data_IF_596839555929
#
_entry.id   IF_596839555929
#
_cell.length_a   1.000
_cell.length_b   1.000
_cell.length_c   1.000
_cell.angle_alpha   90.00
_cell.angle_beta   90.00
_cell.angle_gamma   90.00
#
_symmetry.space_group_name_H-M   'P 1'
#
loop_
_entity.id
_entity.type
_entity.pdbx_description
1 polymer ?
#
# COMPACT_ATOMS: atom_id res chain seq x y z
N UNK A 1 -8.62 15.23 22.05
CA UNK A 1 -8.12 14.56 20.84
C UNK A 1 -6.43 14.74 20.74
N UNK A 2 -5.98 13.85 20.65
CA UNK A 2 -4.90 13.76 20.17
C UNK A 2 -4.21 13.90 19.12
N UNK A 3 -3.45 15.28 18.23
CA UNK A 3 -2.60 15.28 17.36
C UNK A 3 -2.59 14.15 16.45
N UNK A 4 -3.23 13.95 14.93
CA UNK A 4 -2.94 12.30 14.38
C UNK A 4 -1.35 12.96 13.66
N UNK A 5 -0.13 11.89 14.46
CA UNK A 5 0.64 11.94 13.92
C UNK A 5 1.38 11.31 12.80
N UNK A 6 1.11 12.38 11.80
CA UNK A 6 1.84 11.81 10.23
C UNK A 6 3.40 11.35 10.47
N UNK A 7 3.89 10.41 9.94
CA UNK A 7 5.29 10.26 9.19
C UNK A 7 5.59 10.00 8.14
N UNK A 8 6.54 10.46 7.42
CA UNK A 8 7.07 10.36 6.04
C UNK A 8 7.81 9.01 5.97
N UNK A 9 7.46 8.59 4.80
CA UNK A 9 7.93 7.35 4.62
C UNK A 9 9.14 7.63 3.29
N UNK A 10 10.29 7.02 3.37
CA UNK A 10 11.66 7.37 2.94
C UNK A 10 11.64 6.75 1.33
N UNK A 11 10.38 7.19 0.30
CA UNK A 11 9.55 7.00 -0.72
C UNK A 11 10.65 7.71 -1.97
N UNK A 12 11.03 7.44 -2.68
CA UNK A 12 11.82 8.29 -4.10
C UNK A 12 11.58 8.00 -4.91
N UNK A 13 10.64 6.71 -5.21
CA UNK A 13 9.92 6.16 -6.48
C UNK A 13 9.49 4.69 -6.38
N UNK A 14 8.26 4.64 -7.27
CA UNK A 14 7.60 3.49 -7.37
C UNK A 14 7.75 2.49 -9.08
N UNK A 15 7.44 1.57 -8.86
CA UNK A 15 6.78 1.30 -10.15
C UNK A 15 5.71 0.58 -10.73
N UNK A 16 5.10 1.23 -11.87
CA UNK A 16 3.47 0.87 -12.15
C UNK A 16 3.82 1.03 -14.32
N UNK A 17 3.13 -0.47 -14.39
CA UNK A 17 2.97 -0.36 -15.75
C UNK A 17 2.21 1.08 -16.31
N UNK A 18 2.45 1.22 -17.75
CA UNK A 18 1.75 2.49 -18.32
C UNK A 18 0.02 1.80 -18.31
N UNK A 19 -0.49 0.81 -17.78
CA UNK A 19 -1.68 0.33 -18.02
C UNK A 19 -2.73 0.98 -16.36
N UNK A 20 -1.72 0.59 -15.38
CA UNK A 20 -1.72 0.99 -13.65
C UNK A 20 -1.31 2.82 -13.86
N UNK A 21 -0.57 2.79 -14.32
CA UNK A 21 -0.20 4.63 -14.34
C UNK A 21 -1.04 5.56 -14.88
N UNK A 22 -0.95 5.03 -16.25
CA UNK A 22 -1.68 6.31 -17.17
C UNK A 22 -2.98 6.13 -17.07
N UNK A 23 -3.70 4.77 -16.97
CA UNK A 23 -4.92 4.33 -17.54
C UNK A 23 -6.13 4.09 -16.32
N UNK A 24 -5.21 4.23 -15.10
CA UNK A 24 -5.51 4.49 -13.60
C UNK A 24 -5.47 5.36 -12.72
N UNK A 25 -4.24 5.46 -12.30
CA UNK A 25 -3.61 6.42 -11.85
C UNK A 25 -3.87 7.44 -11.68
N UNK A 26 -3.30 7.86 -13.08
CA UNK A 26 -3.64 9.76 -13.85
C UNK A 26 -4.93 9.92 -13.99
N UNK A 27 -6.04 8.99 -14.47
CA UNK A 27 -7.25 9.01 -14.85
C UNK A 27 -7.83 9.64 -13.66
N UNK A 28 -7.73 8.71 -12.05
CA UNK A 28 -8.23 9.06 -11.43
C UNK A 28 -7.78 10.60 -10.83
N UNK A 29 -6.55 10.92 -10.98
CA UNK A 29 -6.05 12.39 -10.69
C UNK A 29 -6.90 13.38 -11.79
N UNK A 30 -6.56 12.98 -12.65
CA UNK A 30 -7.35 14.01 -13.57
C UNK A 30 -9.08 14.09 -14.27
N UNK A 31 -9.46 12.90 -14.10
CA UNK A 31 -11.06 12.91 -14.43
C UNK A 31 -11.79 12.90 -13.12
N UNK A 32 -11.21 12.48 -12.34
CA UNK A 32 -12.35 12.14 -10.36
C UNK A 32 -11.83 13.54 -9.97
N UNK A 33 -10.34 14.18 -10.36
CA UNK A 33 -10.26 14.88 -9.17
C UNK A 33 -9.43 14.64 -8.14
N UNK A 34 -8.94 13.61 -7.92
CA UNK A 34 -8.09 13.12 -6.75
C UNK A 34 -6.76 13.75 -6.55
N UNK A 35 -6.71 15.00 -5.69
CA UNK A 35 -4.97 14.83 -5.24
C UNK A 35 -4.02 13.39 -5.64
N UNK A 36 -2.88 13.82 -6.28
CA UNK A 36 -2.08 12.78 -6.85
C UNK A 36 -1.57 12.45 -5.28
N UNK A 37 -0.91 13.01 -4.38
CA UNK A 37 -0.40 12.47 -3.64
C UNK A 37 -0.92 11.90 -2.72
N UNK A 38 -2.29 12.55 -2.25
CA UNK A 38 -3.53 11.85 -1.37
C UNK A 38 -3.46 10.36 -1.96
N UNK A 39 -4.09 10.62 -3.03
CA UNK A 39 -4.32 9.17 -3.59
C UNK A 39 -3.47 7.91 -2.76
N UNK A 40 -1.95 8.21 -3.23
CA UNK A 40 -1.48 7.12 -2.64
C UNK A 40 -1.38 6.73 -1.06
N UNK A 41 -1.43 7.86 -0.72
CA UNK A 41 -1.75 7.86 0.73
C UNK A 41 -3.13 6.68 1.07
N UNK A 42 -4.20 6.80 0.62
CA UNK A 42 -5.19 6.55 0.60
C UNK A 42 -4.90 4.93 -0.17
N UNK A 43 -4.40 4.71 -1.17
CA UNK A 43 -4.10 3.48 -1.70
C UNK A 43 -3.20 1.97 -0.37
N UNK A 44 -2.48 2.73 0.10
CA UNK A 44 -2.17 2.36 1.17
C UNK A 44 -2.72 2.13 2.55
N UNK A 45 -3.32 2.88 2.84
CA UNK A 45 -4.68 2.98 3.81
C UNK A 45 -5.43 2.14 3.90
N UNK A 46 -6.27 1.85 2.39
CA UNK A 46 -6.82 1.03 2.44
C UNK A 46 -6.62 -0.85 2.37
N UNK A 47 -4.87 -0.63 1.52
CA UNK A 47 -4.50 -1.84 1.70
C UNK A 47 -4.15 -2.39 3.34
N UNK A 48 -3.69 -1.26 3.94
CA UNK A 48 -3.28 -1.39 5.60
C UNK A 48 -4.59 -1.89 6.28
N UNK A 49 -5.57 -1.33 6.04
CA UNK A 49 -6.54 -1.68 6.58
C UNK A 49 -7.20 -3.17 5.60
N UNK A 50 -7.41 -3.52 4.91
CA UNK A 50 -7.99 -4.95 4.29
C UNK A 50 -6.96 -6.10 5.03
N UNK A 51 -6.02 -5.82 5.32
CA UNK A 51 -4.67 -6.46 5.66
C UNK A 51 -4.17 -6.42 6.95
N UNK A 52 -5.16 -6.02 7.56
CA UNK A 52 -4.32 -5.39 9.23
C UNK A 52 -3.95 -6.58 10.07
N UNK A 53 -4.85 -7.32 9.99
CA UNK A 53 -4.72 -8.45 11.26
C UNK A 53 -3.17 -9.48 10.62
N UNK A 54 -3.00 -9.67 9.04
CA UNK A 54 -1.82 -10.33 8.87
C UNK A 54 -0.78 -9.89 9.29
N UNK A 55 -0.64 -8.18 8.88
CA UNK A 55 0.78 -7.39 9.18
C UNK A 55 0.45 -7.24 10.92
N UNK A 56 -0.17 -7.40 11.64
CA UNK A 56 -0.26 -7.59 13.30
C UNK A 56 0.24 -8.56 13.96
N UNK A 57 0.13 -9.36 12.97
CA UNK A 57 0.52 -10.84 13.75
C UNK A 57 2.26 -10.99 13.23
N UNK A 58 2.36 -10.38 11.93
CA UNK A 58 3.75 -10.32 11.19
C UNK A 58 4.52 -9.68 12.49
N UNK A 59 4.03 -8.14 12.85
CA UNK A 59 5.04 -7.38 13.25
C UNK A 59 5.29 -8.14 14.99
N UNK A 60 4.28 -8.38 15.70
CA UNK A 60 4.43 -9.25 16.61
C UNK A 60 5.36 -10.09 16.49
N UNK A 61 5.70 -11.20 15.51
CA UNK A 61 6.78 -12.09 15.24
C UNK A 61 7.92 -11.58 14.87
N UNK A 62 7.89 -10.46 14.27
CA UNK A 62 9.27 -9.84 13.67
C UNK A 62 9.81 -9.07 15.33
N UNK A 63 9.19 -8.25 15.72
CA UNK A 63 9.83 -8.31 16.71
C UNK A 63 9.94 -8.90 18.12
N UNK A 64 9.20 -10.31 18.55
CA UNK A 64 9.45 -10.92 19.25
C UNK A 64 11.27 -11.60 18.58
N UNK A 65 11.57 -12.14 17.53
CA UNK A 65 12.72 -12.30 16.63
C UNK A 65 13.74 -11.51 16.91
N UNK A 66 13.60 -10.22 17.29
CA UNK A 66 14.26 -9.09 17.33
C UNK A 66 14.75 -8.54 18.64
N UNK A 67 14.01 -9.70 20.08
CA UNK A 67 14.12 -9.37 20.83
C UNK A 67 13.46 -8.31 22.07
N UNK A 68 12.08 -7.78 21.11
CA UNK A 68 11.34 -7.45 22.10
C UNK A 68 9.98 -8.01 22.79
N UNK A 69 9.48 -7.55 23.66
CA UNK A 69 8.62 -8.17 24.12
C UNK A 69 7.42 -7.17 24.21
N UNK A 70 5.59 -7.89 25.12
CA UNK A 70 5.11 -6.76 24.88
C UNK A 70 4.76 -5.57 25.72
N UNK A 71 5.86 -5.45 26.71
CA UNK A 71 6.14 -3.88 27.48
C UNK A 71 6.72 -3.31 26.54
N UNK A 72 7.48 -3.70 25.78
CA UNK A 72 8.88 -2.96 24.88
C UNK A 72 7.87 -2.35 23.03
N UNK A 73 6.45 -3.32 22.87
CA UNK A 73 6.04 -3.51 21.42
C UNK A 73 5.70 -2.14 21.13
N UNK A 74 5.61 -0.89 21.96
CA UNK A 74 5.75 -0.16 21.50
C UNK A 74 6.61 1.00 20.82
N UNK A 75 8.15 0.23 21.88
CA UNK A 75 9.13 1.10 21.12
C UNK A 75 9.55 0.73 19.74
N UNK A 76 8.94 -0.71 19.42
CA UNK A 76 9.04 -1.01 18.14
C UNK A 76 8.54 -0.74 17.03
N UNK A 77 7.17 -0.26 17.24
CA UNK A 77 5.71 0.07 16.52
C UNK A 77 6.78 1.59 16.29
N UNK A 78 7.51 2.07 17.17
CA UNK A 78 7.95 3.63 17.05
C UNK A 78 8.72 3.50 15.83
N UNK A 79 9.68 2.68 16.18
CA UNK A 79 10.78 2.52 14.96
C UNK A 79 10.46 1.99 13.81
N UNK A 80 9.30 1.00 13.33
CA UNK A 80 8.70 1.01 12.28
C UNK A 80 8.13 2.22 11.57
N UNK A 81 7.60 3.00 12.23
CA UNK A 81 6.60 4.15 11.77
C UNK A 81 7.20 5.34 11.49
N UNK A 82 8.54 5.78 12.04
CA UNK A 82 9.41 6.40 11.45
C UNK A 82 10.71 5.92 11.05
N UNK A 83 10.57 4.77 10.14
CA UNK A 83 11.75 4.19 9.26
C UNK A 83 13.19 4.01 9.92
N UNK A 84 13.52 3.94 11.21
CA UNK A 84 14.25 4.29 11.88
C UNK A 84 15.30 2.89 11.74
N UNK A 85 16.41 2.10 12.03
CA UNK A 85 16.90 1.06 12.13
C UNK A 85 16.25 0.38 13.06
N UNK A 86 16.34 -1.20 12.98
CA UNK A 86 15.45 -1.82 14.65
C UNK A 86 16.71 -3.09 14.10
N UNK A 87 16.82 -3.37 15.63
CA UNK A 87 17.90 -4.23 15.82
C UNK A 87 17.80 -5.87 15.15
N UNK A 88 19.22 -6.12 14.86
CA UNK A 88 19.50 -7.09 14.37
C UNK A 88 18.33 -8.19 15.12
N UNK A 89 18.18 -9.67 14.28
CA UNK A 89 17.66 -10.81 14.44
C UNK A 89 18.19 -11.42 15.71
N UNK A 90 18.21 -11.75 16.90
CA UNK A 90 19.00 -12.66 17.96
C UNK A 90 18.90 -14.26 17.23
N UNK A 91 18.63 -14.63 16.19
CA UNK A 91 18.74 -15.88 15.50
C UNK A 91 18.14 -15.75 14.17
N UNK A 92 17.03 -16.26 14.05
CA UNK A 92 16.57 -16.25 12.39
C UNK A 92 15.47 -15.19 11.95
N UNK A 93 15.64 -14.88 11.20
CA UNK A 93 14.32 -14.16 10.34
C UNK A 93 13.10 -14.88 10.35
N UNK A 94 11.91 -14.99 11.07
CA UNK A 94 10.42 -15.15 11.44
C UNK A 94 10.31 -15.95 10.29
N UNK A 95 9.53 -17.18 10.03
CA UNK A 95 9.12 -17.69 8.87
C UNK A 95 7.35 -17.08 8.63
N UNK A 96 7.20 -16.56 8.05
CA UNK A 96 6.32 -15.60 7.72
C UNK A 96 5.03 -16.18 6.61
N UNK A 97 3.70 -16.36 7.15
CA UNK A 97 2.51 -16.60 6.20
C UNK A 97 2.90 -16.23 5.18
N UNK A 98 2.09 -16.81 3.48
CA UNK A 98 2.30 -16.43 2.67
C UNK A 98 1.30 -15.03 2.87
N UNK A 99 2.02 -13.60 1.94
CA UNK A 99 1.78 -12.16 2.19
C UNK A 99 0.70 -12.25 1.21
N UNK A 100 -0.45 -11.27 1.63
CA UNK A 100 -0.97 -10.66 0.40
C UNK A 100 -0.54 -10.17 -0.84
N UNK A 101 0.56 -9.84 -0.96
CA UNK A 101 1.01 -9.63 -2.31
C UNK A 101 1.66 -10.11 -2.71
N UNK A 102 2.11 -11.78 -2.22
CA UNK A 102 2.32 -12.81 -3.00
C UNK A 102 2.04 -13.21 -4.74
N UNK A 103 0.93 -13.03 -4.57
CA UNK A 103 0.41 -13.53 -6.03
C UNK A 103 0.45 -12.12 -6.66
N UNK A 104 0.39 -11.19 -6.24
CA UNK A 104 1.12 -9.42 -6.90
C UNK A 104 2.18 -9.31 -7.59
N UNK A 105 2.25 -9.28 -9.15
CA UNK A 105 3.62 -9.91 -9.79
C UNK A 105 4.27 -8.17 -9.93
N UNK A 106 5.07 -8.29 -9.78
CA UNK A 106 6.07 -7.39 -9.57
C UNK A 106 6.62 -6.63 -10.84
N UNK A 107 6.22 -5.40 -10.77
CA UNK A 107 6.26 -5.02 -12.30
C UNK A 107 7.38 -3.89 -12.43
N UNK A 108 8.55 -4.23 -11.46
CA UNK A 108 10.52 -3.90 -11.55
C UNK A 108 10.37 -3.60 -13.00
N UNK A 109 11.39 -2.72 -13.01
CA UNK A 109 12.23 -2.11 -14.56
C UNK A 109 11.85 -0.43 -14.92
N UNK A 110 13.01 -0.02 -15.21
CA UNK A 110 13.65 1.53 -15.70
C UNK A 110 12.12 2.42 -15.93
N UNK A 111 11.85 0.98 -17.24
CA UNK A 111 10.53 2.15 -18.22
C UNK A 111 9.72 2.11 -17.34
N UNK A 112 9.13 1.25 -16.11
CA UNK A 112 8.03 1.33 -15.17
C UNK A 112 7.94 2.84 -14.00
N UNK A 113 9.16 2.91 -14.01
CA UNK A 113 9.87 4.06 -12.89
C UNK A 113 9.16 5.09 -12.78
N UNK A 114 8.93 5.63 -11.40
CA UNK A 114 7.61 6.86 -11.59
C UNK A 114 8.69 7.63 -10.26
N UNK A 115 9.29 8.55 -11.01
CA UNK A 115 9.43 9.29 -9.28
C UNK A 115 8.40 10.09 -8.18
N UNK A 116 8.35 9.85 -7.17
CA UNK A 116 7.79 9.78 -6.12
C UNK A 116 8.24 10.45 -5.49
N UNK A 117 8.13 12.05 -4.92
CA UNK A 117 8.86 12.39 -3.85
C UNK A 117 7.87 12.80 -2.52
N UNK A 118 7.93 12.34 -1.41
CA UNK A 118 7.42 11.89 0.07
C UNK A 118 6.32 11.58 0.05
N UNK A 119 6.02 10.42 0.55
CA UNK A 119 4.71 9.78 0.81
C UNK A 119 4.60 10.02 2.81
N UNK A 120 3.26 10.78 2.98
CA UNK A 120 3.12 10.81 4.34
C UNK A 120 1.93 10.32 4.73
N UNK A 121 1.89 9.41 5.58
CA UNK A 121 0.76 8.57 6.25
C UNK A 121 0.71 8.67 7.52
N UNK A 122 -0.30 8.23 7.65
CA UNK A 122 -0.35 7.96 9.67
C UNK A 122 0.28 6.86 10.20
N UNK A 123 0.87 7.57 11.59
CA UNK A 123 1.95 6.60 12.25
C UNK A 123 1.50 4.86 12.27
N UNK A 124 0.68 4.69 12.13
CA UNK A 124 0.24 3.05 11.95
C UNK A 124 0.42 2.48 10.45
N UNK A 125 -0.08 3.66 9.58
CA UNK A 125 0.04 2.63 8.27
C UNK A 125 1.89 2.30 7.85
N UNK A 126 2.46 3.96 7.96
CA UNK A 126 3.76 3.42 8.20
C UNK A 126 4.32 1.94 8.57
N UNK A 127 4.14 2.14 9.47
CA UNK A 127 4.81 0.58 10.75
C UNK A 127 4.20 -0.54 9.64
N UNK A 128 2.70 -0.60 9.20
CA UNK A 128 2.67 -1.66 8.81
C UNK A 128 2.91 -1.55 7.63
N UNK A 129 3.75 -1.01 6.79
CA UNK A 129 4.32 -0.40 5.56
C UNK A 129 5.46 -1.14 5.35
N UNK A 130 6.13 -0.78 7.06
CA UNK A 130 7.59 -1.27 6.95
C UNK A 130 7.69 -2.49 7.51
N UNK A 131 6.68 -3.18 8.22
CA UNK A 131 6.24 -4.47 8.37
C UNK A 131 6.56 -5.57 7.06
N UNK A 132 5.37 -5.05 5.75
CA UNK A 132 5.52 -5.69 4.45
C UNK A 132 6.69 -5.53 4.15
N UNK A 133 7.71 -4.56 4.14
CA UNK A 133 9.06 -4.42 3.20
C UNK A 133 9.94 -5.52 4.46
N UNK A 134 9.38 -5.87 5.42
CA UNK A 134 10.42 -6.78 6.14
C UNK A 134 9.74 -8.54 5.37
N UNK A 135 8.41 -8.19 5.48
CA UNK A 135 7.81 -9.71 5.22
C UNK A 135 7.83 -10.08 3.63
N UNK A 136 7.84 -8.83 2.64
CA UNK A 136 8.48 -9.20 1.29
C UNK A 136 9.56 -9.05 0.94
N UNK A 137 10.97 -9.13 2.22
CA UNK A 137 12.26 -8.80 1.71
C UNK A 137 12.04 -7.63 1.01
N UNK A 138 11.82 -7.24 0.73
CA UNK A 138 11.72 -5.68 -0.88
C UNK A 138 11.45 -4.31 -0.28
N UNK A 139 12.15 -3.26 -0.93
CA UNK A 139 12.33 -1.77 -0.59
C UNK A 139 10.73 -1.26 -0.64
N UNK A 140 10.89 -0.14 0.84
CA UNK A 140 9.76 0.59 0.36
C UNK A 140 8.61 0.82 -1.23
N UNK A 141 10.02 1.25 -2.16
CA UNK A 141 9.43 1.22 -3.63
C UNK A 141 8.32 -0.03 -4.26
N UNK A 142 9.54 -0.99 -4.29
CA UNK A 142 8.75 -2.19 -4.37
C UNK A 142 7.58 -2.75 -3.77
N UNK A 143 7.62 -2.93 -2.55
CA UNK A 143 6.46 -3.10 -1.72
C UNK A 143 5.16 -2.43 -1.93
N UNK A 144 5.65 -0.77 -1.72
CA UNK A 144 4.35 0.17 -2.71
C UNK A 144 3.68 -0.24 -4.08
N UNK A 145 4.85 -0.24 -4.79
CA UNK A 145 4.45 -0.78 -6.25
C UNK A 145 3.59 -2.00 -6.28
N UNK A 146 3.40 -2.77 -5.31
CA UNK A 146 2.88 -3.85 -5.77
C UNK A 146 1.13 -3.82 -4.73
N UNK A 147 1.32 -3.17 -3.90
CA UNK A 147 0.52 -2.01 -3.35
C UNK A 147 -0.39 -1.70 -4.09
N UNK A 148 -0.19 -0.64 -5.07
CA UNK A 148 -0.59 0.09 -6.33
C UNK A 148 -2.05 -0.77 -7.00
N UNK A 149 -0.37 -1.65 -7.52
CA UNK A 149 -0.97 -2.82 -8.98
C UNK A 149 -2.48 -3.66 -7.58
N UNK A 150 -2.49 -4.15 -6.52
CA UNK A 150 -3.29 -4.61 -5.65
C UNK A 150 -4.66 -3.98 -6.02
N UNK A 151 -4.19 -2.62 -5.20
CA UNK A 151 -5.20 -1.57 -5.14
C UNK A 151 -6.36 -1.67 -6.49
N UNK A 152 -5.61 -0.88 -7.40
CA UNK A 152 -7.08 -0.97 -8.84
C UNK A 152 -6.94 -2.21 -9.33
N UNK A 153 -6.21 -3.43 -9.19
CA UNK A 153 -6.72 -4.82 -9.52
C UNK A 153 -8.36 -4.87 -8.77
N UNK A 154 -8.53 -4.87 -7.26
CA UNK A 154 -9.48 -4.85 -6.93
C UNK A 154 -10.74 -3.93 -7.08
N UNK A 155 -10.18 -2.68 -6.62
CA UNK A 155 -10.93 -1.85 -6.37
C UNK A 155 -11.20 -0.67 -7.87
N UNK A 156 -10.50 -0.51 -9.03
CA UNK A 156 -10.82 -0.24 -10.07
C UNK A 156 -12.92 -0.07 -10.68
N UNK A 157 -13.15 -0.83 -10.35
CA UNK A 157 -14.86 -0.88 -10.95
C UNK A 157 -14.85 0.69 -10.27
N UNK A 158 -15.09 0.93 -9.00
CA UNK A 158 -15.34 1.76 -7.96
C UNK A 158 -15.02 2.99 -8.90
N UNK A 159 -14.09 3.11 -8.94
CA UNK A 159 -13.33 4.77 -10.08
C UNK A 159 -14.31 4.65 -11.12
N UNK A 160 -14.19 3.62 -12.07
CA UNK A 160 -15.18 3.07 -13.03
C UNK A 160 -16.62 4.01 -13.28
N UNK A 161 -17.35 3.27 -11.99
CA UNK A 161 -18.15 4.00 -12.18
C UNK A 161 -18.83 5.28 -11.53
N UNK A 162 -17.53 5.90 -10.97
CA UNK A 162 -17.44 7.52 -10.95
C UNK A 162 -17.64 8.12 -12.16
N UNK A 163 -16.89 7.79 -12.81
CA UNK A 163 -16.19 7.70 -14.46
C UNK A 163 -17.41 8.04 -15.17
N UNK A 164 -18.21 6.82 -15.56
CA UNK A 164 -19.96 6.62 -15.73
C UNK A 164 -20.41 7.76 -15.27
N UNK A 165 -20.62 7.63 -13.85
CA UNK A 165 -22.19 8.73 -13.22
C UNK A 165 -21.71 9.83 -14.00
N UNK A 166 -19.97 10.52 -14.00
CA UNK A 166 -20.00 11.78 -14.35
C UNK A 166 -20.30 12.02 -15.90
N UNK A 167 -19.79 10.98 -16.71
CA UNK A 167 -20.38 11.24 -17.87
C UNK A 167 -21.62 11.50 -18.66
N UNK A 168 -22.56 10.01 -17.50
CA UNK A 168 -23.95 10.56 -17.73
C UNK A 168 -24.90 11.19 -17.00
N UNK A 169 -24.18 12.20 -16.31
CA UNK A 169 -24.75 13.90 -15.45
C UNK A 169 -25.50 12.69 -14.55
N UNK A 170 -25.32 11.43 -13.59
CA UNK A 170 -26.51 10.84 -13.16
C UNK A 170 -25.40 10.36 -11.89
N UNK A 171 -26.63 10.00 -10.27
CA UNK A 171 -25.60 9.41 -9.35
C UNK A 171 -25.84 7.86 -9.40
N UNK A 172 -26.52 7.54 -10.31
CA UNK A 172 -26.82 6.39 -10.46
C UNK A 172 -26.59 5.51 -12.41
N UNK A 173 -25.31 5.60 -12.70
CA UNK A 173 -24.86 5.27 -13.84
C UNK A 173 -25.35 4.20 -14.32
N UNK A 174 -25.82 3.68 -15.72
CA UNK A 174 -26.27 2.34 -15.92
C UNK A 174 -24.99 1.60 -16.70
N UNK A 175 -24.88 0.67 -15.99
CA UNK A 175 -23.40 -0.49 -15.99
C UNK A 175 -23.70 -1.60 -16.97
N UNK A 176 -23.23 -1.07 -18.58
CA UNK A 176 -23.28 -2.31 -19.39
C UNK A 176 -22.52 -3.43 -19.00
N UNK A 177 -23.31 -4.11 -19.11
CA UNK A 177 -22.40 -5.47 -18.30
C UNK A 177 -21.27 -5.73 -19.79
N UNK A 178 -20.50 -6.44 -19.28
CA UNK A 178 -18.96 -6.88 -20.12
C UNK A 178 -19.29 -7.80 -20.80
N UNK A 179 -19.59 -8.08 -22.26
CA UNK A 179 -19.79 -9.30 -22.36
C UNK A 179 -18.04 -10.18 -22.16
N UNK A 180 -18.43 -11.56 -21.29
CA UNK A 180 -17.60 -12.18 -21.31
C UNK A 180 -17.09 -13.04 -20.21
N UNK A 181 -18.10 -12.67 -18.99
CA UNK A 181 -17.75 -13.17 -18.31
C UNK A 181 -19.15 -13.72 -17.17
N UNK A 182 -19.07 -15.29 -17.73
CA UNK A 182 -19.97 -16.02 -17.52
C UNK A 182 -19.86 -16.89 -16.70
N UNK A 183 -20.12 -17.53 -15.73
CA UNK A 183 -20.06 -18.02 -13.91
C UNK A 183 -19.24 -19.41 -14.39
#
# INVERSE_FOLDING_TARGET
MGKCVYTEVPLSYIYATAAVWNERYMVAVEEIGWNKRALLSQVIASYCFAHREYYQAAAWADAQARGFKASSFSQYFDLCSRWEDVPEYLSNRPEFEPSPLSQVIDVGGEENRRSYNGLRTSALNSAMLRVATFVERANAGKTVSRILQWHFDHYWSTYQYQLLAAQQHTFSPTVMPIEGKQP
#
